data_IF_574851169176
#
_entry.id   IF_574851169176
#
_cell.length_a   1.000
_cell.length_b   1.000
_cell.length_c   1.000
_cell.angle_alpha   90.00
_cell.angle_beta   90.00
_cell.angle_gamma   90.00
#
_symmetry.space_group_name_H-M   'P 1'
#
loop_
_entity.id
_entity.type
_entity.pdbx_description
1 polymer ?
#
# COMPACT_ATOMS: atom_id res chain seq x y z
N UNK A 1 20.24 6.96 -12.06
CA UNK A 1 18.77 7.87 -11.93
C UNK A 1 17.85 7.40 -10.74
N UNK A 2 17.32 8.35 -10.18
CA UNK A 2 16.16 8.24 -9.18
C UNK A 2 14.94 8.75 -9.70
N UNK A 3 13.70 8.32 -9.58
CA UNK A 3 12.02 8.78 -9.72
C UNK A 3 11.33 9.01 -8.34
N UNK A 4 10.97 9.89 -8.56
CA UNK A 4 9.93 10.85 -7.40
C UNK A 4 8.67 10.93 -8.07
N UNK A 5 7.90 10.40 -7.94
CA UNK A 5 6.60 10.26 -8.48
C UNK A 5 5.60 11.57 -7.89
N UNK A 6 5.64 12.74 -8.26
CA UNK A 6 4.99 13.38 -7.66
C UNK A 6 3.47 14.09 -8.44
N UNK A 7 2.47 14.11 -7.78
CA UNK A 7 1.09 14.67 -8.14
C UNK A 7 1.23 16.69 -8.03
N UNK A 8 0.43 17.19 -9.32
CA UNK A 8 0.62 18.58 -9.21
C UNK A 8 -0.19 19.39 -8.10
N UNK A 9 -0.53 18.25 -7.20
CA UNK A 9 -1.58 19.35 -6.03
C UNK A 9 -0.75 18.93 -4.55
N UNK A 10 0.49 17.85 -4.37
CA UNK A 10 0.75 17.35 -3.53
C UNK A 10 2.02 18.07 -3.31
N UNK A 11 2.14 18.63 -1.58
CA UNK A 11 3.80 19.49 -1.39
C UNK A 11 4.62 18.52 -0.89
N UNK A 12 5.81 18.50 -1.61
CA UNK A 12 7.27 18.80 -1.25
C UNK A 12 7.59 19.54 -0.12
N UNK A 13 8.49 18.56 1.15
CA UNK A 13 9.18 18.90 1.58
C UNK A 13 10.32 19.93 0.91
N UNK A 14 10.79 21.43 2.16
CA UNK A 14 11.65 22.22 1.25
C UNK A 14 12.78 21.79 1.54
N UNK A 15 13.23 20.64 2.16
CA UNK A 15 14.67 20.04 2.42
C UNK A 15 14.65 18.14 1.52
N UNK A 16 13.43 18.32 0.60
CA UNK A 16 12.97 16.84 0.63
C UNK A 16 14.11 16.53 -0.41
N UNK A 17 15.08 16.89 -1.77
CA UNK A 17 15.76 16.64 -2.62
C UNK A 17 17.28 16.82 -1.59
N UNK A 18 17.52 17.36 -0.79
CA UNK A 18 18.71 17.42 0.08
C UNK A 18 18.44 16.12 0.93
N UNK A 19 17.66 15.86 1.61
CA UNK A 19 17.85 14.50 2.17
C UNK A 19 17.91 13.56 1.56
N UNK A 20 17.08 13.20 0.43
CA UNK A 20 18.01 12.25 -0.62
C UNK A 20 19.17 11.95 -1.11
N UNK A 21 19.60 13.57 -1.47
CA UNK A 21 21.39 13.15 -1.38
C UNK A 21 21.94 13.04 -0.28
N UNK A 22 21.63 13.28 0.77
CA UNK A 22 22.60 13.12 1.81
C UNK A 22 22.43 12.04 2.06
N UNK A 23 20.96 10.89 2.11
CA UNK A 23 21.11 9.06 2.49
C UNK A 23 21.66 8.60 0.97
N UNK A 24 21.70 9.53 -0.07
CA UNK A 24 22.89 8.71 -1.25
C UNK A 24 24.18 8.89 -0.79
N UNK A 25 24.65 9.43 -0.46
CA UNK A 25 26.28 9.75 -0.09
C UNK A 25 26.68 9.03 1.13
N UNK A 26 25.39 8.01 2.03
CA UNK A 26 25.85 7.08 2.92
C UNK A 26 26.14 5.64 2.33
N UNK A 27 26.97 4.69 2.92
CA UNK A 27 26.58 3.53 2.69
C UNK A 27 25.62 2.63 2.96
N UNK A 28 25.03 2.02 1.94
CA UNK A 28 23.70 1.09 2.25
C UNK A 28 24.00 -0.42 1.59
N UNK A 29 23.76 -1.11 2.17
CA UNK A 29 23.97 -2.77 2.70
C UNK A 29 22.59 -3.13 1.67
N UNK A 30 21.62 -2.30 0.76
CA UNK A 30 20.70 -2.51 0.25
C UNK A 30 21.00 -2.78 -1.36
N UNK A 31 20.19 -3.71 -1.78
CA UNK A 31 20.64 -4.01 -3.29
C UNK A 31 20.19 -2.68 -4.55
N UNK A 32 19.67 -1.82 -4.13
CA UNK A 32 19.10 -0.86 -4.59
C UNK A 32 18.84 0.76 -3.32
N UNK A 33 18.55 1.29 -4.34
CA UNK A 33 17.98 2.75 -3.32
C UNK A 33 16.27 2.75 -3.32
N UNK A 34 15.69 2.66 -2.47
CA UNK A 34 14.03 2.77 -2.62
C UNK A 34 13.95 3.55 -1.15
N UNK A 35 13.46 4.77 -0.87
CA UNK A 35 13.35 5.87 -0.45
C UNK A 35 11.74 5.91 0.26
N UNK A 36 11.82 6.38 1.77
CA UNK A 36 10.36 6.14 2.15
C UNK A 36 10.40 7.92 2.99
N UNK A 37 9.42 8.72 2.90
CA UNK A 37 9.09 10.35 3.55
C UNK A 37 8.09 9.82 4.54
N UNK A 38 8.16 10.57 5.19
CA UNK A 38 7.26 10.84 6.20
C UNK A 38 6.17 10.88 5.80
N UNK A 39 4.25 10.36 5.88
CA UNK A 39 3.35 11.03 5.03
C UNK A 39 2.56 11.58 6.13
N UNK A 40 2.00 13.29 5.41
CA UNK A 40 1.08 13.52 6.14
C UNK A 40 -0.33 13.71 5.04
N UNK A 41 -1.47 13.74 5.75
CA UNK A 41 -2.50 13.99 4.98
C UNK A 41 -2.65 15.26 4.59
N UNK A 42 -3.32 15.94 3.51
CA UNK A 42 -3.93 17.41 4.03
C UNK A 42 -5.30 17.44 3.08
N UNK A 43 -5.96 18.70 3.90
CA UNK A 43 -7.29 18.58 2.39
C UNK A 43 -7.05 19.99 1.12
N UNK A 44 -8.04 20.85 0.87
CA UNK A 44 -8.13 21.40 -0.50
C UNK A 44 -7.13 23.20 0.69
N UNK A 45 -7.48 23.57 1.41
CA UNK A 45 -6.94 24.61 2.59
C UNK A 45 -5.86 23.89 2.78
N UNK A 46 -4.64 22.90 2.48
CA UNK A 46 -3.31 22.91 3.07
C UNK A 46 -3.45 22.58 4.50
N UNK A 47 -5.16 22.08 5.27
CA UNK A 47 -4.46 22.19 6.06
C UNK A 47 -4.42 20.42 7.13
N UNK A 48 -3.26 20.40 7.60
CA UNK A 48 -3.54 18.60 8.07
C UNK A 48 -4.41 17.84 8.33
N UNK A 49 -4.96 17.01 8.12
CA UNK A 49 -5.86 16.29 8.34
C UNK A 49 -5.49 14.99 9.26
N UNK A 50 -4.93 14.52 9.35
CA UNK A 50 -4.01 13.42 9.83
C UNK A 50 -2.69 13.55 9.17
N UNK A 51 -1.82 12.47 9.92
CA UNK A 51 -0.51 12.28 9.73
C UNK A 51 0.05 10.92 9.94
N UNK A 52 0.95 9.98 9.37
CA UNK A 52 1.58 8.61 9.72
C UNK A 52 2.67 8.90 11.12
N UNK A 53 2.74 8.59 12.12
CA UNK A 53 3.86 8.50 12.64
C UNK A 53 5.43 8.79 12.33
N UNK A 54 5.98 9.72 13.09
CA UNK A 54 7.09 9.73 12.76
C UNK A 54 8.25 8.76 12.09
N UNK A 55 8.94 8.62 11.18
CA UNK A 55 9.86 7.77 10.75
C UNK A 55 10.93 7.61 11.66
N UNK A 56 11.57 6.53 12.13
CA UNK A 56 13.09 6.53 12.65
C UNK A 56 14.15 6.21 11.52
N UNK A 57 15.20 6.74 11.62
CA UNK A 57 16.22 6.25 11.44
C UNK A 57 16.83 4.83 10.92
N UNK A 58 17.14 4.62 9.89
CA UNK A 58 17.22 3.16 9.34
C UNK A 58 16.23 2.10 8.48
N UNK A 59 16.25 1.39 8.27
CA UNK A 59 15.88 0.08 7.27
C UNK A 59 14.20 -0.29 7.44
N UNK A 60 13.19 -0.57 6.91
CA UNK A 60 11.85 -1.22 7.17
C UNK A 60 12.11 -2.04 5.89
N UNK A 61 12.24 -3.62 6.66
CA UNK A 61 11.91 -4.68 5.48
C UNK A 61 10.30 -5.38 5.06
N UNK A 62 10.81 -5.29 3.79
CA UNK A 62 9.62 -5.46 2.66
C UNK A 62 7.88 -5.69 3.74
N UNK A 63 8.53 -7.20 4.27
CA UNK A 63 7.20 -7.90 4.86
C UNK A 63 6.82 -6.75 5.73
N UNK A 64 7.72 -6.04 7.03
CA UNK A 64 7.32 -4.81 8.03
C UNK A 64 6.17 -3.90 7.52
N UNK A 65 6.48 -3.63 6.10
CA UNK A 65 6.05 -2.64 5.54
C UNK A 65 4.98 -2.52 5.01
N UNK A 66 4.57 -3.83 4.34
CA UNK A 66 3.42 -4.63 4.05
C UNK A 66 2.54 -4.84 5.17
N UNK A 67 2.77 -5.47 6.10
CA UNK A 67 2.06 -5.58 7.36
C UNK A 67 1.34 -4.41 8.19
N UNK A 68 2.39 -3.51 8.10
CA UNK A 68 1.47 -1.68 8.97
C UNK A 68 0.95 -1.66 7.81
N UNK A 69 0.54 -1.50 6.29
CA UNK A 69 -0.22 -0.96 5.12
C UNK A 69 -1.34 -2.26 5.24
N UNK A 70 -1.45 -3.21 5.70
CA UNK A 70 -2.51 -3.96 5.42
C UNK A 70 -3.66 -4.08 6.93
N UNK A 71 -2.56 -3.93 7.55
CA UNK A 71 -2.86 -3.30 9.24
C UNK A 71 -3.93 -2.42 9.24
N UNK A 72 -3.71 -1.14 8.56
CA UNK A 72 -4.17 0.24 8.46
C UNK A 72 -3.26 1.12 9.55
N UNK A 73 -2.33 0.70 9.55
CA UNK A 73 -1.01 1.41 10.66
C UNK A 73 -0.55 2.27 10.18
N UNK A 74 -0.42 2.74 8.93
CA UNK A 74 -0.02 3.49 8.21
C UNK A 74 -0.87 3.80 6.67
N UNK A 75 -1.13 5.32 6.31
CA UNK A 75 -1.59 5.47 5.43
C UNK A 75 -0.22 5.23 4.43
N UNK A 76 -0.61 5.13 3.12
CA UNK A 76 0.75 5.21 1.75
C UNK A 76 -0.20 6.20 0.84
N UNK A 77 0.89 6.84 0.12
CA UNK A 77 0.39 7.61 -1.18
C UNK A 77 2.00 7.27 -2.12
N UNK A 78 1.70 7.45 -3.41
CA UNK A 78 2.53 7.00 -4.38
C UNK A 78 3.70 8.60 -4.11
N UNK A 79 3.71 9.80 -3.37
CA UNK A 79 4.57 10.76 -3.28
C UNK A 79 5.50 10.62 -2.41
N UNK A 80 4.87 9.58 -1.37
CA UNK A 80 6.17 9.40 -0.25
C UNK A 80 7.36 8.84 -0.59
N UNK A 81 7.52 8.26 -1.87
CA UNK A 81 8.58 7.10 -2.37
C UNK A 81 9.11 7.94 -3.76
N UNK A 82 10.49 7.27 -3.10
CA UNK A 82 11.91 7.62 -4.33
C UNK A 82 12.46 6.33 -4.48
N UNK A 83 12.75 5.92 -5.54
CA UNK A 83 13.48 4.54 -6.35
C UNK A 83 14.20 4.98 -7.30
N UNK A 84 15.26 4.06 -7.32
CA UNK A 84 16.22 4.07 -8.31
C UNK A 84 15.48 3.96 -9.53
N UNK A 85 16.34 3.48 -10.78
CA UNK A 85 15.69 3.15 -11.87
C UNK A 85 15.90 1.52 -12.19
N UNK A 86 16.74 1.52 -11.68
CA UNK A 86 17.23 0.22 -11.84
C UNK A 86 16.22 -1.03 -10.75
N UNK A 87 15.86 -0.35 -9.47
CA UNK A 87 14.54 -1.27 -8.40
C UNK A 87 13.40 -1.73 -9.86
N UNK A 88 13.25 -0.02 -10.49
CA UNK A 88 12.18 -0.02 -11.31
C UNK A 88 11.96 -1.26 -12.35
N UNK A 89 13.31 -1.31 -12.89
CA UNK A 89 13.36 -2.40 -13.77
C UNK A 89 13.82 -3.57 -13.49
N UNK A 90 14.33 -3.89 -12.46
CA UNK A 90 14.76 -5.29 -12.15
C UNK A 90 13.22 -5.97 -11.35
N UNK A 91 12.36 -4.58 -10.79
CA UNK A 91 10.97 -5.38 -10.78
C UNK A 91 9.84 -5.50 -11.89
N UNK A 92 10.17 -5.41 -12.82
CA UNK A 92 9.42 -5.48 -14.22
C UNK A 92 8.66 -3.89 -14.02
N UNK A 93 8.87 -2.62 -13.76
CA UNK A 93 7.98 -1.83 -13.83
C UNK A 93 6.77 -1.64 -12.52
N UNK A 94 5.76 -1.14 -13.11
CA UNK A 94 4.98 -1.25 -11.57
C UNK A 94 3.61 -2.13 -11.91
N UNK A 95 3.07 -2.61 -10.86
CA UNK A 95 1.81 -3.61 -10.75
C UNK A 95 1.07 -2.98 -11.26
N UNK A 96 0.48 -3.61 -12.26
CA UNK A 96 -0.40 -3.18 -12.87
C UNK A 96 -2.30 -4.31 -12.52
N UNK A 97 -3.34 -3.52 -11.94
CA UNK A 97 -4.26 -3.57 -11.58
C UNK A 97 -5.51 -3.08 -12.19
N UNK A 98 -6.84 -3.51 -12.35
CA UNK A 98 -8.04 -2.97 -13.11
C UNK A 98 -8.04 -1.58 -12.10
N UNK A 99 -8.48 -0.32 -13.11
CA UNK A 99 -8.32 1.11 -12.11
C UNK A 99 -6.95 1.60 -11.51
N UNK A 100 -6.01 1.35 -11.43
CA UNK A 100 -4.72 0.89 -11.00
C UNK A 100 -5.05 0.87 -8.65
N UNK A 101 -6.42 -0.14 -8.89
CA UNK A 101 -6.77 -0.09 -7.35
C UNK A 101 -5.96 -1.25 -6.88
N UNK A 102 -5.02 -0.68 -5.76
CA UNK A 102 -4.11 -2.08 -5.12
C UNK A 102 -2.67 -1.72 -5.75
N UNK A 103 -2.87 -1.53 -6.78
CA UNK A 103 -1.61 -1.50 -7.81
C UNK A 103 -0.25 -0.58 -7.31
N UNK A 104 -0.21 0.73 -6.21
CA UNK A 104 0.47 1.25 -5.67
C UNK A 104 0.98 0.35 -4.69
N UNK A 105 -0.01 -0.04 -3.63
CA UNK A 105 0.14 -1.25 -2.75
C UNK A 105 1.12 -2.73 -3.04
N UNK A 106 0.89 -2.96 -4.20
CA UNK A 106 2.01 -4.23 -4.63
C UNK A 106 3.04 -3.62 -5.06
N UNK A 107 3.40 -2.59 -5.86
CA UNK A 107 4.31 -1.58 -6.76
C UNK A 107 5.39 -1.83 -5.18
N UNK A 108 4.68 -0.70 -4.43
CA UNK A 108 6.14 -0.60 -3.36
C UNK A 108 6.32 -1.75 -2.26
N UNK A 109 5.69 -3.05 -2.31
CA UNK A 109 6.02 -4.17 -1.72
C UNK A 109 6.88 -4.83 -2.61
N UNK A 110 6.54 -4.64 -4.38
CA UNK A 110 7.56 -5.58 -4.79
C UNK A 110 9.29 -4.81 -4.76
N UNK A 111 8.95 -3.35 -5.59
CA UNK A 111 10.48 -2.83 -5.13
C UNK A 111 11.18 -2.77 -3.49
N UNK A 112 9.76 -2.99 -2.46
CA UNK A 112 10.46 -3.20 -1.29
C UNK A 112 11.71 -4.65 -0.84
N UNK A 113 10.74 -5.59 -1.66
CA UNK A 113 11.20 -6.51 -1.96
C UNK A 113 12.74 -6.92 -2.43
N UNK A 114 12.45 -6.10 -3.87
CA UNK A 114 14.17 -6.03 -4.62
C UNK A 114 14.86 -5.10 -4.18
N UNK A 115 14.70 -4.12 -3.39
CA UNK A 115 15.82 -3.51 -2.91
C UNK A 115 16.73 -4.04 -1.59
N UNK A 116 15.84 -5.16 -1.31
CA UNK A 116 15.88 -5.70 0.44
C UNK A 116 15.51 -5.05 1.54
N UNK A 117 14.44 -4.05 1.38
CA UNK A 117 13.69 -3.22 2.46
C UNK A 117 13.57 -1.74 2.09
N UNK A 118 13.08 -0.56 2.70
CA UNK A 118 13.42 0.58 2.73
C UNK A 118 13.48 1.73 3.30
N UNK A 119 14.71 2.29 2.75
CA UNK A 119 15.29 3.18 3.50
C UNK A 119 13.92 4.66 3.98
N UNK A 120 14.10 4.94 5.70
CA UNK A 120 13.19 5.95 5.98
C UNK A 120 14.66 6.95 6.02
N UNK A 121 13.52 7.89 5.41
CA UNK A 121 14.05 9.73 5.26
C UNK A 121 13.02 10.59 6.53
N UNK A 122 13.55 10.45 7.68
CA UNK A 122 12.93 10.99 8.82
C UNK A 122 12.79 12.87 8.48
N UNK A 123 12.42 13.32 9.19
CA UNK A 123 12.00 14.31 8.99
C UNK A 123 10.63 15.10 8.56
N UNK A 124 10.64 16.30 7.95
CA UNK A 124 9.40 16.93 7.04
C UNK A 124 8.52 16.35 6.56
N UNK A 125 7.41 15.82 6.46
CA UNK A 125 6.77 14.81 5.91
C UNK A 125 6.12 15.81 4.13
N UNK A 126 6.47 14.95 3.92
CA UNK A 126 5.60 15.14 2.45
C UNK A 126 3.90 14.87 2.61
N UNK A 127 3.41 16.06 1.86
CA UNK A 127 1.48 15.76 2.20
C UNK A 127 0.96 15.53 1.12
N UNK A 128 -0.06 14.71 1.26
CA UNK A 128 -0.75 13.76 -0.02
C UNK A 128 -1.96 14.47 0.01
N UNK A 129 -2.43 15.69 -0.72
CA UNK A 129 -4.16 16.13 -0.66
C UNK A 129 -4.79 14.75 -0.77
N UNK A 130 -5.88 14.48 -0.03
CA UNK A 130 -6.63 14.00 -0.16
C UNK A 130 -8.31 14.78 0.20
N UNK A 131 -8.59 15.13 -1.57
CA UNK A 131 -10.12 15.92 -1.10
C UNK A 131 -10.81 14.91 -2.07
N UNK A 132 -12.35 15.17 -0.95
CA UNK A 132 -13.49 14.50 -1.24
C UNK A 132 -13.73 14.58 -2.52
N UNK A 133 -14.09 13.24 -3.28
CA UNK A 133 -14.60 13.37 -4.71
C UNK A 133 -13.33 13.10 -5.82
N UNK A 134 -12.45 14.21 -5.63
CA UNK A 134 -11.42 14.12 -6.74
C UNK A 134 -10.23 12.68 -7.26
N UNK A 135 -10.18 11.96 -5.80
CA UNK A 135 -8.94 10.58 -5.70
C UNK A 135 -9.94 9.65 -6.17
N UNK A 136 -9.59 8.73 -7.03
CA UNK A 136 -9.79 7.46 -7.89
C UNK A 136 -10.64 6.64 -6.53
N UNK A 137 -9.53 6.56 -5.50
CA UNK A 137 -9.73 5.51 -4.36
C UNK A 137 -11.55 5.90 -3.83
N UNK A 138 -11.49 7.19 -4.01
CA UNK A 138 -13.33 7.29 -3.49
C UNK A 138 -14.23 7.87 -4.60
N UNK A 139 -13.88 7.28 -5.89
CA UNK A 139 -14.91 7.53 -6.85
C UNK A 139 -15.86 6.68 -6.52
N UNK A 140 -17.37 6.76 -6.80
CA UNK A 140 -18.09 5.84 -7.42
C UNK A 140 -18.52 5.46 -8.11
N UNK A 141 -19.50 4.15 -8.21
CA UNK A 141 -19.57 3.74 -9.29
C UNK A 141 -18.54 1.87 -10.06
N UNK A 142 -17.85 2.22 -9.14
CA UNK A 142 -16.54 1.21 -9.62
C UNK A 142 -16.45 -0.25 -8.59
N UNK A 143 -17.44 -0.38 -7.77
CA UNK A 143 -16.83 -1.45 -6.91
C UNK A 143 -16.67 -2.80 -7.61
N UNK A 144 -17.57 -3.32 -8.75
CA UNK A 144 -16.63 -4.52 -8.98
C UNK A 144 -15.49 -4.58 -9.63
N UNK A 145 -14.25 -3.75 -10.41
CA UNK A 145 -13.34 -3.44 -10.44
C UNK A 145 -12.19 -2.95 -9.58
N UNK A 146 -12.56 -2.53 -8.73
CA UNK A 146 -12.47 -2.31 -7.13
C UNK A 146 -12.18 -3.83 -6.78
N UNK A 147 -13.37 -4.60 -6.30
CA UNK A 147 -13.20 -5.87 -5.99
C UNK A 147 -12.46 -6.70 -6.60
N UNK A 148 -12.54 -6.72 -8.12
CA UNK A 148 -11.87 -7.49 -9.07
C UNK A 148 -10.23 -7.26 -9.07
N UNK A 149 -9.79 -6.29 -8.91
CA UNK A 149 -8.80 -5.81 -8.77
C UNK A 149 -8.14 -6.21 -7.03
N UNK A 150 -8.99 -6.49 -6.08
CA UNK A 150 -8.88 -6.89 -4.74
C UNK A 150 -8.37 -8.43 -4.46
N UNK A 151 -9.25 -9.15 -5.67
CA UNK A 151 -9.29 -10.94 -5.84
C UNK A 151 -7.41 -10.76 -6.24
N UNK A 152 -7.40 -10.29 -7.52
CA UNK A 152 -6.20 -9.72 -8.09
C UNK A 152 -4.93 -9.84 -7.36
N UNK A 153 -4.69 -8.94 -6.70
CA UNK A 153 -3.60 -8.31 -5.73
C UNK A 153 -3.52 -9.36 -4.42
N UNK A 154 -4.92 -9.89 -3.95
CA UNK A 154 -4.56 -10.88 -2.80
C UNK A 154 -3.97 -12.35 -3.17
N UNK A 155 -4.19 -12.49 -4.86
CA UNK A 155 -3.28 -13.85 -5.95
C UNK A 155 -2.11 -13.27 -5.83
N UNK A 156 -1.67 -12.05 -6.15
CA UNK A 156 -0.37 -11.72 -5.91
C UNK A 156 0.40 -11.77 -4.93
N UNK A 157 -0.04 -11.49 -3.83
CA UNK A 157 0.19 -11.20 -2.90
C UNK A 157 1.07 -13.07 -1.94
N UNK A 158 0.35 -13.66 -2.38
CA UNK A 158 0.47 -14.98 -2.01
C UNK A 158 1.48 -15.70 -3.03
N UNK A 159 1.25 -15.41 -4.14
CA UNK A 159 3.04 -15.92 -4.98
C UNK A 159 3.95 -14.67 -4.59
N UNK A 160 4.01 -13.29 -4.20
CA UNK A 160 5.33 -12.67 -3.85
C UNK A 160 5.44 -12.57 -2.21
N UNK A 161 4.35 -13.43 -1.63
CA UNK A 161 5.40 -14.05 -0.16
C UNK A 161 4.86 -15.45 0.25
N UNK A 162 5.18 -16.46 -0.85
CA UNK A 162 4.72 -17.48 -0.63
C UNK A 162 5.44 -17.76 0.18
N UNK A 163 6.44 -17.53 1.47
CA UNK A 163 7.70 -17.88 2.05
C UNK A 163 6.89 -17.30 3.52
N UNK A 164 5.69 -16.81 3.48
CA UNK A 164 5.01 -15.89 4.30
C UNK A 164 3.21 -16.81 4.62
N UNK A 165 2.87 -17.22 3.68
CA UNK A 165 1.66 -17.90 3.45
C UNK A 165 0.82 -18.71 4.73
N UNK A 166 1.53 -19.18 5.33
CA UNK A 166 1.06 -19.42 6.44
C UNK A 166 1.47 -18.65 8.18
N UNK A 167 2.45 -17.77 8.14
CA UNK A 167 2.64 -16.85 8.84
C UNK A 167 1.24 -15.95 9.47
N UNK A 168 0.40 -16.40 10.84
CA UNK A 168 -0.81 -15.77 11.37
C UNK A 168 -0.75 -14.19 11.58
N UNK A 169 0.32 -13.73 11.48
CA UNK A 169 0.17 -12.42 11.19
C UNK A 169 -0.36 -11.67 9.72
N UNK A 170 0.65 -12.40 9.15
CA UNK A 170 0.09 -11.93 7.84
C UNK A 170 -1.03 -12.02 6.74
N UNK A 171 -1.99 -13.75 7.78
CA UNK A 171 -3.15 -13.95 8.13
C UNK A 171 -4.46 -12.88 8.22
N UNK A 172 -3.79 -12.32 9.60
CA UNK A 172 -5.15 -11.31 10.14
C UNK A 172 -5.11 -10.20 9.66
N UNK A 173 -3.68 -9.89 9.10
CA UNK A 173 -3.35 -8.81 8.20
C UNK A 173 -4.62 -8.54 6.98
N UNK A 174 -4.22 -9.42 6.29
CA UNK A 174 -5.24 -9.79 5.07
C UNK A 174 -7.07 -9.46 5.56
N UNK A 175 -6.91 -10.33 6.31
CA UNK A 175 -8.38 -10.15 7.05
C UNK A 175 -8.63 -8.92 7.67
N UNK A 176 -8.07 -8.12 7.73
CA UNK A 176 -8.28 -6.62 8.39
C UNK A 176 -8.59 -5.70 6.96
N UNK A 177 -7.36 -5.90 5.95
CA UNK A 177 -7.38 -5.54 5.08
C UNK A 177 -8.52 -5.44 4.15
N UNK A 178 -9.14 -6.80 3.37
CA UNK A 178 -10.11 -7.37 3.46
C UNK A 178 -11.65 -6.44 3.77
N UNK A 179 -11.60 -7.22 5.42
CA UNK A 179 -12.59 -6.11 6.33
C UNK A 179 -12.90 -4.70 5.95
N UNK A 180 -11.82 -3.78 5.95
CA UNK A 180 -11.45 -2.05 5.76
C UNK A 180 -12.03 -2.22 4.15
N UNK A 181 -11.69 -2.94 3.05
CA UNK A 181 -12.19 -2.64 1.72
C UNK A 181 -13.77 -2.63 1.53
N UNK A 182 -13.88 -3.95 1.84
CA UNK A 182 -15.43 -4.26 1.84
C UNK A 182 -16.36 -3.17 2.73
N UNK A 183 -16.54 -2.79 3.67
CA UNK A 183 -17.40 -2.09 4.41
C UNK A 183 -16.55 -0.64 4.34
N UNK A 184 -15.42 0.18 4.51
CA UNK A 184 -15.06 1.37 4.12
C UNK A 184 -15.57 1.88 2.72
N UNK A 185 -14.30 1.07 1.69
CA UNK A 185 -13.94 1.80 0.12
C UNK A 185 -15.23 1.53 -0.97
N UNK A 186 -15.43 0.16 -0.61
CA UNK A 186 -16.94 0.05 -1.05
C UNK A 186 -17.95 -0.14 -0.48
N UNK A 187 -18.18 0.91 0.59
CA UNK A 187 -19.53 1.17 1.28
C UNK A 187 -20.75 0.14 1.34
N UNK A 188 -20.02 -1.41 1.34
CA UNK A 188 -20.51 -2.36 1.42
C UNK A 188 -21.27 -2.47 -0.12
N UNK A 189 -21.04 -1.75 -1.09
CA UNK A 189 -22.08 -1.87 -2.06
C UNK A 189 -21.00 -3.35 -2.79
N UNK A 190 -21.54 -4.37 -2.45
CA UNK A 190 -20.63 -5.44 -3.49
C UNK A 190 -21.70 -6.81 -3.04
N UNK A 191 -22.05 -7.90 -4.08
CA UNK A 191 -22.74 -8.93 -3.98
C UNK A 191 -21.87 -10.54 -3.33
N UNK A 192 -23.07 -11.16 -2.87
CA UNK A 192 -22.34 -12.39 -2.62
C UNK A 192 -21.45 -12.65 -3.24
N UNK A 193 -21.30 -13.17 -4.29
CA UNK A 193 -20.54 -13.69 -5.21
C UNK A 193 -19.09 -13.05 -5.30
N UNK A 194 -19.34 -11.23 -5.37
CA UNK A 194 -17.82 -10.93 -4.98
C UNK A 194 -17.29 -11.14 -3.20
N UNK A 195 -18.04 -10.87 -2.60
CA UNK A 195 -17.56 -11.98 -1.53
C UNK A 195 -16.90 -12.96 -1.15
N UNK A 196 -17.77 -14.14 -1.93
CA UNK A 196 -16.95 -15.51 -2.08
C UNK A 196 -15.75 -15.56 -2.62
N UNK A 197 -15.50 -14.58 -3.81
CA UNK A 197 -14.49 -14.39 -4.50
C UNK A 197 -13.02 -13.94 -3.97
N UNK A 198 -13.17 -12.83 -2.89
CA UNK A 198 -12.75 -12.57 -2.10
C UNK A 198 -12.20 -13.52 -1.25
N UNK A 199 -12.88 -14.02 -0.33
CA UNK A 199 -12.61 -15.54 0.45
C UNK A 199 -11.93 -16.24 -0.14
N UNK A 200 -12.82 -17.04 -1.27
CA UNK A 200 -11.78 -17.96 -1.87
C UNK A 200 -10.48 -17.45 -1.97
N UNK A 201 -10.08 -16.14 -2.36
CA UNK A 201 -8.73 -15.81 -2.24
C UNK A 201 -8.15 -15.87 -1.49
N UNK A 202 -8.37 -15.32 -0.06
CA UNK A 202 -7.72 -15.16 0.86
C UNK A 202 -8.09 -17.06 1.24
N UNK A 203 -8.75 -18.12 1.12
CA UNK A 203 -8.62 -19.37 1.43
C UNK A 203 -7.19 -20.02 0.82
N UNK A 204 -6.46 -19.53 0.02
CA UNK A 204 -5.14 -20.16 -0.81
C UNK A 204 -4.17 -19.73 0.34
N UNK A 205 -4.56 -18.81 1.36
CA UNK A 205 -3.50 -18.62 2.46
C UNK A 205 -3.96 -19.60 3.55
N UNK A 206 -5.49 -19.25 3.93
CA UNK A 206 -6.36 -19.70 4.80
C UNK A 206 -7.06 -20.39 5.00
N UNK A 207 -7.86 -21.70 4.23
CA UNK A 207 -8.79 -21.64 4.43
C UNK A 207 -10.14 -21.58 5.70
N UNK A 208 -9.59 -21.54 7.14
CA UNK A 208 -10.42 -21.52 8.19
C UNK A 208 -10.65 -19.36 8.05
N UNK A 209 -9.79 -18.83 7.97
CA UNK A 209 -9.25 -17.31 7.88
C UNK A 209 -10.64 -16.99 6.39
N UNK A 210 -10.74 -17.63 5.44
CA UNK A 210 -11.67 -18.05 4.72
C UNK A 210 -12.97 -17.68 5.07
N UNK A 211 -13.24 -19.12 5.81
CA UNK A 211 -14.55 -19.05 6.70
C UNK A 211 -14.78 -17.98 6.93
N UNK A 212 -14.40 -17.77 8.37
CA UNK A 212 -14.50 -16.25 9.11
C UNK A 212 -14.45 -14.94 8.74
N UNK A 213 -13.79 -15.00 7.55
CA UNK A 213 -14.00 -13.69 6.73
C UNK A 213 -15.13 -13.50 5.91
N UNK A 214 -15.74 -14.47 5.41
CA UNK A 214 -16.89 -14.56 4.71
C UNK A 214 -17.90 -14.51 5.68
N UNK A 215 -18.14 -15.52 6.49
CA UNK A 215 -19.72 -15.38 7.69
C UNK A 215 -19.28 -13.73 8.63
N UNK A 216 -18.25 -12.98 8.51
CA UNK A 216 -17.97 -12.54 9.14
C UNK A 216 -18.07 -10.41 8.51
N UNK A 217 -18.45 -10.99 7.35
CA UNK A 217 -18.51 -9.51 6.32
C UNK A 217 -20.33 -10.12 5.45
N UNK A 218 -20.62 -11.65 5.50
CA UNK A 218 -22.01 -12.15 5.17
C UNK A 218 -23.10 -11.56 6.03
N UNK A 219 -22.60 -11.46 7.51
CA UNK A 219 -23.53 -10.46 8.13
C UNK A 219 -24.08 -9.14 7.86
N UNK A 220 -23.26 -8.12 7.26
CA UNK A 220 -23.42 -6.99 7.03
C UNK A 220 -25.10 -6.93 5.74
N UNK A 221 -24.83 -8.13 5.11
CA UNK A 221 -26.15 -7.42 4.17
C UNK A 221 -27.24 -7.99 5.20
N UNK A 222 -27.41 -8.37 6.23
CA UNK A 222 -28.70 -8.76 7.47
C UNK A 222 -28.67 -7.29 8.09
#
# INVERSE_FOLDING_TARGET
PFIWLFSDDDLMPADGVERVMEALSRPHHQRGYFFRFPLAVIDGENKRIRANRPLEEGSVSCYRLLLDKLQGKIDSAAVEYVFSREIWQSAGGFVHFPMAWCSDDATWAAFARHAGGVISLPGQPVCWRNVEGANISNSAGHDKDKLHATILFLRWMRNMFSDYVDDPELISALQCYIHTILRISLHKHYNICGLWGVSMALGRFNKRAAFTTFFRNFRLFS
#
